data_IF_408664568554
#
_entry.id   IF_408664568554
#
_cell.length_a   1.000
_cell.length_b   1.000
_cell.length_c   1.000
_cell.angle_alpha   90.00
_cell.angle_beta   90.00
_cell.angle_gamma   90.00
#
_symmetry.space_group_name_H-M   'P 1'
#
loop_
_entity.id
_entity.type
_entity.pdbx_description
1 polymer ?
#
# COMPACT_ATOMS: atom_id res chain seq x y z
N UNK A 1 -25.31 15.73 -26.96
CA UNK A 1 -23.82 16.49 -25.52
C UNK A 1 -23.65 15.11 -25.03
N UNK A 2 -22.25 14.90 -25.43
CA UNK A 2 -21.12 14.21 -24.68
C UNK A 2 -20.61 14.48 -24.29
N UNK A 3 -20.52 14.55 -23.10
CA UNK A 3 -18.91 14.94 -21.44
C UNK A 3 -18.25 13.42 -21.77
N UNK A 4 -17.35 14.11 -22.27
CA UNK A 4 -15.96 12.95 -22.24
C UNK A 4 -15.00 13.60 -21.19
N UNK A 5 -15.24 12.82 -19.83
CA UNK A 5 -14.17 12.77 -18.62
C UNK A 5 -13.14 12.29 -19.63
N UNK A 6 -12.27 13.29 -19.56
CA UNK A 6 -10.65 13.19 -19.79
C UNK A 6 -9.94 13.06 -18.04
N UNK A 7 -9.98 12.04 -17.67
CA UNK A 7 -9.62 11.65 -16.23
C UNK A 7 -8.77 11.67 -16.22
N UNK A 8 -7.88 12.77 -15.53
CA UNK A 8 -6.44 12.93 -15.15
C UNK A 8 -6.31 11.87 -14.31
N UNK A 9 -5.80 11.52 -13.87
CA UNK A 9 -5.39 10.25 -13.34
C UNK A 9 -4.06 10.86 -12.32
N UNK A 10 -3.85 11.22 -11.34
CA UNK A 10 -3.11 11.82 -10.55
C UNK A 10 -2.33 10.41 -9.68
N UNK A 11 -0.92 10.27 -10.04
CA UNK A 11 -0.62 9.26 -8.99
C UNK A 11 0.55 10.40 -8.23
N UNK A 12 0.32 9.76 -6.45
CA UNK A 12 0.67 10.04 -5.33
C UNK A 12 1.61 9.68 -4.98
N UNK A 13 2.99 9.52 -4.94
CA UNK A 13 4.10 8.79 -3.96
C UNK A 13 4.27 9.33 -2.83
N UNK A 14 4.30 8.38 -1.77
CA UNK A 14 4.86 8.49 -0.34
C UNK A 14 5.44 7.42 -0.28
N UNK A 15 6.23 8.08 1.29
CA UNK A 15 7.47 6.94 1.93
C UNK A 15 6.39 6.93 3.26
N UNK A 16 6.55 5.72 3.97
CA UNK A 16 6.52 6.01 5.24
C UNK A 16 6.87 4.89 6.32
N UNK A 17 7.62 5.26 7.07
CA UNK A 17 8.41 4.25 8.34
C UNK A 17 7.29 3.62 9.17
N UNK A 18 7.70 3.30 9.95
CA UNK A 18 7.16 2.49 10.74
C UNK A 18 8.03 1.04 11.70
N UNK A 19 7.28 0.87 12.77
CA UNK A 19 8.19 0.24 13.55
C UNK A 19 7.19 -1.12 13.65
N UNK A 20 7.34 -2.36 13.10
CA UNK A 20 6.83 -3.35 12.96
C UNK A 20 6.31 -4.16 14.83
N UNK A 21 4.99 -4.54 14.37
CA UNK A 21 4.67 -5.75 15.51
C UNK A 21 5.52 -6.94 15.44
N UNK A 22 5.32 -7.64 17.10
CA UNK A 22 6.16 -8.86 17.32
C UNK A 22 5.08 -9.99 16.74
N UNK A 23 5.47 -10.60 15.80
CA UNK A 23 4.28 -11.46 14.69
C UNK A 23 4.37 -12.21 16.31
N UNK A 24 2.82 -13.13 16.18
CA UNK A 24 2.10 -13.38 16.99
C UNK A 24 1.78 -14.88 16.42
N UNK A 25 1.32 -14.51 15.46
CA UNK A 25 0.54 -15.50 14.21
C UNK A 25 1.41 -15.79 13.05
N UNK A 26 0.70 -16.61 12.20
CA UNK A 26 1.47 -16.87 10.50
C UNK A 26 2.17 -15.91 10.07
N UNK A 27 3.03 -16.15 9.37
CA UNK A 27 3.61 -15.11 8.50
C UNK A 27 2.92 -14.36 7.83
N UNK A 28 1.94 -14.72 6.84
CA UNK A 28 0.94 -14.27 6.16
C UNK A 28 0.08 -13.39 6.70
N UNK A 29 -0.78 -14.14 8.03
CA UNK A 29 -1.51 -12.82 8.36
C UNK A 29 -0.89 -12.04 9.17
N UNK A 30 -0.09 -12.10 9.57
CA UNK A 30 1.48 -11.21 9.91
C UNK A 30 1.75 -9.95 8.98
N UNK A 31 1.53 -9.92 7.67
CA UNK A 31 2.23 -9.35 6.43
C UNK A 31 0.54 -8.23 6.41
N UNK A 32 -0.56 -9.69 5.98
CA UNK A 32 -1.94 -9.35 5.64
C UNK A 32 -2.27 -8.23 6.77
N UNK A 33 -1.95 -8.19 8.11
CA UNK A 33 -2.52 -7.22 9.12
C UNK A 33 -1.97 -6.28 9.20
N UNK A 34 -0.22 -6.00 8.46
CA UNK A 34 0.45 -4.88 8.45
C UNK A 34 -0.07 -4.03 7.13
N UNK A 35 -0.42 -4.59 5.89
CA UNK A 35 -1.10 -4.06 4.98
C UNK A 35 -2.29 -3.38 5.16
N UNK A 36 -3.00 -3.97 5.64
CA UNK A 36 -4.54 -3.19 6.18
C UNK A 36 -4.64 -2.46 6.73
N UNK A 37 -3.25 -1.86 7.97
CA UNK A 37 -3.22 -1.21 8.71
C UNK A 37 -2.52 0.68 7.75
N UNK A 38 -1.75 0.03 6.70
CA UNK A 38 -1.45 0.43 6.05
C UNK A 38 -2.28 1.16 4.56
N UNK A 39 -3.17 0.28 4.28
CA UNK A 39 -4.27 0.45 3.65
C UNK A 39 -5.28 1.79 3.98
N UNK A 40 -5.76 1.28 5.37
CA UNK A 40 -6.78 2.07 5.89
C UNK A 40 -6.20 4.05 6.46
N UNK A 41 -5.00 3.88 6.55
CA UNK A 41 -4.00 4.78 6.97
C UNK A 41 -3.98 5.69 5.67
N UNK A 42 -3.79 5.57 4.01
CA UNK A 42 -3.44 5.68 2.97
C UNK A 42 -5.01 5.96 2.10
N UNK A 43 -6.07 5.03 2.84
CA UNK A 43 -7.22 4.67 2.25
C UNK A 43 -7.06 4.22 0.55
N UNK A 44 -6.69 2.79 0.77
CA UNK A 44 -5.95 2.49 -0.13
C UNK A 44 -7.60 1.25 -0.53
N UNK A 45 -7.97 0.93 0.40
CA UNK A 45 -9.39 0.27 0.04
C UNK A 45 -8.84 -1.30 0.25
N UNK A 46 -9.43 -2.34 -0.62
CA UNK A 46 -9.20 -4.06 -0.34
C UNK A 46 -8.18 -4.03 -1.24
N UNK A 47 -7.42 -5.43 -0.92
CA UNK A 47 -6.08 -5.82 -1.61
C UNK A 47 -6.56 -6.62 -2.80
N UNK A 48 -5.90 -6.65 -4.13
CA UNK A 48 -6.41 -7.16 -4.88
C UNK A 48 -5.42 -8.27 -5.05
N UNK A 49 -4.26 -7.90 -4.79
CA UNK A 49 -3.01 -9.02 -5.16
C UNK A 49 -2.02 -8.85 -4.16
N UNK A 50 -1.14 -9.76 -3.93
CA UNK A 50 0.06 -9.70 -2.97
C UNK A 50 0.97 -10.70 -3.13
N UNK A 51 2.27 -10.31 -3.39
CA UNK A 51 3.49 -10.75 -3.48
C UNK A 51 4.21 -10.76 -2.47
N UNK A 52 5.37 -11.82 -1.99
CA UNK A 52 6.01 -11.42 -1.44
C UNK A 52 7.16 -12.62 -1.64
N UNK A 53 8.73 -11.68 -0.97
CA UNK A 53 10.11 -12.76 -0.98
C UNK A 53 11.08 -12.03 0.37
N UNK A 54 12.40 -12.90 -0.02
CA UNK A 54 12.74 -12.88 1.15
C UNK A 54 14.15 -12.53 1.11
N UNK A 55 15.13 -11.87 1.54
CA UNK A 55 16.42 -11.49 1.23
C UNK A 55 16.73 -11.62 2.49
N UNK A 56 17.42 -13.04 3.51
CA UNK A 56 18.14 -12.88 4.47
C UNK A 56 16.90 -12.50 5.51
N UNK A 57 17.93 -11.56 6.32
CA UNK A 57 16.71 -11.09 7.26
C UNK A 57 15.50 -9.98 6.80
N UNK A 58 15.53 -9.54 5.68
CA UNK A 58 15.18 -8.46 5.27
C UNK A 58 13.70 -9.47 4.34
N UNK A 59 12.15 -9.13 4.87
CA UNK A 59 11.37 -9.53 3.76
C UNK A 59 10.68 -7.98 2.82
N UNK A 60 10.32 -8.83 1.79
CA UNK A 60 9.73 -7.68 0.56
C UNK A 60 8.32 -8.14 0.35
N UNK A 61 7.82 -6.80 0.27
CA UNK A 61 6.53 -7.22 -0.21
C UNK A 61 5.64 -6.26 -1.23
N UNK A 62 4.64 -6.74 -2.52
CA UNK A 62 4.56 -5.64 -3.61
C UNK A 62 3.03 -5.97 -3.23
N UNK A 63 2.32 -5.02 -2.96
CA UNK A 63 0.59 -5.18 -2.52
C UNK A 63 -0.18 -4.02 -3.41
N UNK A 64 -1.01 -5.04 -4.39
CA UNK A 64 -2.13 -4.22 -5.42
C UNK A 64 -3.34 -4.55 -4.66
N UNK A 65 -4.03 -2.69 -4.66
CA UNK A 65 -4.83 -2.41 -3.93
C UNK A 65 -5.91 -2.03 -4.60
N UNK A 66 -7.21 -1.59 -4.60
CA UNK A 66 -8.03 -0.79 -5.53
C UNK A 66 -8.17 0.57 -5.53
N UNK A 67 -7.05 1.47 -4.49
CA UNK A 67 -6.54 2.52 -4.67
C UNK A 67 -5.60 2.87 -5.11
N UNK A 68 -4.48 1.56 -4.97
CA UNK A 68 -3.02 2.21 -5.23
C UNK A 68 -1.95 0.51 -5.23
N UNK A 69 -0.76 1.13 -5.01
CA UNK A 69 0.14 -0.26 -4.65
C UNK A 69 0.83 0.32 -3.64
N UNK A 70 1.16 -0.58 -3.09
CA UNK A 70 2.35 -0.73 -1.64
C UNK A 70 3.45 -1.72 -2.33
N UNK A 71 4.46 -0.99 -2.09
CA UNK A 71 5.77 -1.81 -1.64
C UNK A 71 6.20 -1.60 -0.66
N UNK A 72 6.63 -2.47 0.25
CA UNK A 72 7.40 -2.66 1.23
C UNK A 72 8.44 -3.60 1.60
N UNK A 73 9.34 -3.07 2.34
CA UNK A 73 10.59 -4.23 3.06
C UNK A 73 10.91 -3.73 4.45
N UNK A 74 10.30 -5.00 4.95
CA UNK A 74 10.63 -5.02 6.94
C UNK A 74 11.63 -5.61 7.47
N UNK A 75 12.10 -5.57 8.56
CA UNK A 75 12.57 -6.47 9.31
C UNK A 75 11.57 -6.67 10.79
N UNK A 76 11.21 -8.20 10.96
CA UNK A 76 9.96 -8.68 11.84
C UNK A 76 10.78 -8.05 13.18
N UNK A 77 10.10 -7.54 14.16
CA UNK A 77 9.98 -7.25 15.66
C UNK A 77 10.82 -5.71 15.83
N UNK A 78 11.54 -5.29 14.22
CA UNK A 78 12.16 -4.14 14.83
C UNK A 78 11.70 -2.86 13.37
N UNK A 79 12.27 -2.77 12.13
CA UNK A 79 11.68 -1.41 11.12
C UNK A 79 11.12 -1.88 10.28
N UNK A 80 10.17 -0.81 9.29
CA UNK A 80 9.94 -1.26 8.45
C UNK A 80 9.45 0.00 7.68
N UNK A 81 9.65 -0.15 6.20
CA UNK A 81 9.81 1.14 5.03
C UNK A 81 8.52 0.66 4.19
N UNK A 82 7.21 1.65 4.13
CA UNK A 82 6.36 1.19 2.74
C UNK A 82 6.50 2.71 1.85
N UNK A 83 6.60 2.34 0.46
CA UNK A 83 6.42 3.15 -0.26
C UNK A 83 4.93 2.88 -0.90
N UNK A 84 3.94 3.80 -1.06
CA UNK A 84 2.61 3.72 -1.49
C UNK A 84 2.69 5.10 -2.46
N UNK A 85 1.89 4.29 -3.63
CA UNK A 85 1.53 5.21 -4.64
C UNK A 85 0.21 5.04 -4.49
N UNK A 86 -0.75 5.96 -4.43
CA UNK A 86 -2.18 6.15 -4.74
C UNK A 86 -2.80 6.78 -6.18
N UNK A 87 -3.34 6.10 -6.65
CA UNK A 87 -4.36 6.56 -7.81
C UNK A 87 -5.52 8.03 -7.06
N UNK A 88 -5.02 8.98 -6.97
CA UNK A 88 -6.14 10.06 -6.66
C UNK A 88 -6.37 10.68 -8.52
N UNK A 89 -8.33 10.52 -8.20
CA UNK A 89 -8.88 10.79 -9.82
C UNK A 89 -8.92 12.07 -8.63
N UNK A 90 -9.11 13.58 -9.58
CA UNK A 90 -9.30 14.64 -8.93
C UNK A 90 -10.82 14.64 -9.55
N UNK A 91 -11.57 15.35 -9.03
CA UNK A 91 -13.40 15.60 -9.36
C UNK A 91 -12.71 16.85 -9.91
N UNK A 92 -12.99 17.15 -11.16
CA UNK A 92 -12.58 18.28 -12.15
C UNK A 92 -13.75 19.40 -11.20
N UNK A 93 -13.39 20.29 -9.98
CA UNK A 93 -14.26 20.91 -9.60
C UNK A 93 -14.24 22.22 -11.00
N UNK A 94 -15.01 22.28 -11.27
CA UNK A 94 -15.44 23.10 -12.33
C UNK A 94 -16.25 23.93 -11.38
N UNK A 95 -16.02 25.36 -11.75
CA UNK A 95 -16.43 26.67 -10.83
C UNK A 95 -16.79 27.59 -11.98
#
# INVERSE_FOLDING_TARGET
MLIRYDQRVIIVRRLYAFTTPKRREPIRDYELRMLRGISEKFELGDIIEYARWDDEDIRYIEAVFEGGKVKMRYKEGKEGIAEIKTRRGEPLRFR
#
